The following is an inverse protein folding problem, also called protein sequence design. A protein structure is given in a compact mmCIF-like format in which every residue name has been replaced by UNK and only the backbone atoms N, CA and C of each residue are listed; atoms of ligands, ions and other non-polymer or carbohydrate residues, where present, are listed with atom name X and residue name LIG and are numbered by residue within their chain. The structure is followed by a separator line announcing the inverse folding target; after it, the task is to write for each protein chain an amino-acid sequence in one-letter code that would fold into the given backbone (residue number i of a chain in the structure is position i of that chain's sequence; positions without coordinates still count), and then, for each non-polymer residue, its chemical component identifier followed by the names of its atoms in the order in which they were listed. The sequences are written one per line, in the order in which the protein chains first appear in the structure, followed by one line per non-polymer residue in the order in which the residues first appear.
data_IF_960573739219
#
_entry.id   IF_960573739219
#
_cell.length_a   1.000
_cell.length_b   1.000
_cell.length_c   1.000
_cell.angle_alpha   90.00
_cell.angle_beta   90.00
_cell.angle_gamma   90.00
#
_symmetry.space_group_name_H-M   'P 1'
#
loop_
_entity.id
_entity.type
_entity.pdbx_description
1 polymer ?
#
# COMPACT_ATOMS: atom_id res chain seq x y z
N UNK A 1 29.52 8.94 -8.49
CA UNK A 1 30.47 7.87 -9.05
C UNK A 1 29.75 6.72 -9.17
N UNK A 2 30.06 5.99 -10.25
CA UNK A 2 29.05 4.77 -10.90
C UNK A 2 29.03 3.51 -10.23
N UNK A 3 28.19 3.40 -10.13
CA UNK A 3 27.99 1.42 -9.30
C UNK A 3 28.77 0.66 -9.88
N UNK A 4 29.15 0.95 -11.16
CA UNK A 4 29.83 0.09 -12.01
C UNK A 4 31.22 -0.70 -12.06
N UNK A 5 31.49 0.35 -11.21
CA UNK A 5 33.46 0.44 -10.90
C UNK A 5 33.34 -0.65 -9.14
N UNK A 6 32.42 -0.11 -8.63
CA UNK A 6 32.31 -1.29 -7.23
C UNK A 6 32.31 -2.70 -7.66
N UNK A 7 31.40 -3.18 -8.76
CA UNK A 7 31.54 -4.60 -8.26
C UNK A 7 32.80 -5.33 -8.68
N UNK A 8 33.61 -4.75 -9.66
CA UNK A 8 34.79 -5.61 -10.28
C UNK A 8 35.49 -5.87 -9.02
N UNK A 9 35.85 -4.81 -7.86
CA UNK A 9 36.54 -5.13 -6.64
C UNK A 9 36.52 -6.20 -5.56
N UNK A 10 34.59 -6.15 -5.60
CA UNK A 10 34.22 -7.52 -5.21
C UNK A 10 34.99 -8.86 -5.37
N UNK A 11 34.81 -9.34 -6.71
CA UNK A 11 35.09 -10.21 -7.19
C UNK A 11 36.70 -11.10 -6.94
N UNK A 12 37.27 -10.11 -6.69
CA UNK A 12 39.04 -10.38 -6.51
C UNK A 12 39.01 -10.43 -4.53
N UNK A 13 38.28 -9.85 -4.00
CA UNK A 13 38.41 -9.82 -2.55
C UNK A 13 37.92 -10.66 -1.87
N UNK A 14 37.03 -11.40 -2.68
CA UNK A 14 36.12 -12.75 -2.27
C UNK A 14 36.35 -14.21 -3.08
N UNK A 15 36.86 -13.85 -3.70
CA UNK A 15 37.67 -14.70 -4.86
C UNK A 15 35.72 -15.81 -5.12
N UNK A 16 35.29 -14.64 -5.67
CA UNK A 16 33.77 -15.39 -6.24
C UNK A 16 34.36 -15.88 -7.56
N UNK A 17 33.56 -17.31 -7.66
CA UNK A 17 33.53 -17.91 -9.02
C UNK A 17 32.75 -17.53 -9.70
N UNK A 18 32.60 -18.14 -11.53
CA UNK A 18 31.75 -17.99 -12.29
C UNK A 18 30.84 -19.07 -11.78
N UNK A 19 31.37 -20.07 -10.90
CA UNK A 19 30.38 -20.99 -9.93
C UNK A 19 29.52 -20.94 -8.83
N UNK A 20 29.87 -19.85 -8.60
CA UNK A 20 29.10 -19.21 -6.92
C UNK A 20 27.61 -18.39 -7.57
N UNK A 21 26.74 -19.04 -6.69
CA UNK A 21 25.29 -19.15 -6.71
C UNK A 21 24.77 -17.38 -5.83
N UNK A 22 24.58 -16.39 -6.46
CA UNK A 22 23.60 -15.28 -5.93
C UNK A 22 21.82 -15.75 -6.26
N UNK A 23 22.08 -16.01 -4.80
CA UNK A 23 19.95 -15.70 -4.74
C UNK A 23 19.55 -14.17 -4.24
N UNK A 24 18.48 -13.45 -4.62
CA UNK A 24 17.74 -12.14 -4.01
C UNK A 24 16.71 -12.51 -3.34
N UNK A 25 16.59 -12.05 -2.51
CA UNK A 25 15.55 -12.19 -1.51
C UNK A 25 15.32 -10.64 -1.28
N UNK A 26 14.76 -10.06 -2.76
CA UNK A 26 13.49 -8.88 -2.45
C UNK A 26 12.28 -8.78 -2.24
N UNK A 27 12.34 -8.70 -0.76
CA UNK A 27 11.21 -8.22 -0.35
C UNK A 27 10.88 -6.87 0.40
N UNK A 28 9.66 -6.39 -0.83
CA UNK A 28 8.90 -4.77 0.01
C UNK A 28 7.81 -4.83 0.72
N UNK A 29 8.10 -4.41 2.09
CA UNK A 29 7.32 -4.63 3.04
C UNK A 29 6.79 -5.62 4.17
N UNK A 30 6.91 -5.07 5.05
CA UNK A 30 6.25 -6.36 6.46
C UNK A 30 4.84 -6.68 6.09
N UNK A 31 4.71 -7.79 6.09
CA UNK A 31 3.67 -9.41 5.24
C UNK A 31 3.37 -8.86 3.87
N UNK A 32 4.75 -9.59 3.58
CA UNK A 32 4.35 -10.64 2.41
C UNK A 32 5.38 -11.01 1.26
N UNK A 33 5.73 -12.42 1.17
CA UNK A 33 6.95 -13.14 0.32
C UNK A 33 6.60 -12.99 -0.58
N UNK A 34 5.44 -12.56 -0.92
CA UNK A 34 4.45 -12.81 -2.62
C UNK A 34 5.70 -12.23 -4.20
N UNK A 35 6.06 -11.26 -3.85
CA UNK A 35 7.49 -10.78 -5.10
C UNK A 35 8.28 -11.58 -5.38
N UNK A 36 8.41 -12.73 -4.12
CA UNK A 36 9.27 -14.32 -4.72
C UNK A 36 8.47 -15.54 -4.65
N UNK A 37 8.86 -15.85 -6.81
CA UNK A 37 8.32 -16.76 -7.20
C UNK A 37 8.23 -17.77 -6.01
N UNK A 38 7.68 -19.42 -5.97
CA UNK A 38 7.46 -20.00 -4.81
C UNK A 38 9.08 -21.26 -5.07
N UNK A 39 9.49 -21.05 -6.21
CA UNK A 39 10.48 -21.87 -6.10
C UNK A 39 11.80 -21.22 -5.71
N UNK A 40 11.75 -19.52 -5.87
CA UNK A 40 12.98 -18.94 -5.69
C UNK A 40 13.10 -18.60 -3.87
N UNK A 41 11.74 -18.44 -3.22
CA UNK A 41 11.61 -18.47 -1.47
C UNK A 41 12.13 -19.89 -1.25
N UNK A 42 11.85 -21.01 -1.81
CA UNK A 42 11.97 -22.25 -0.94
C UNK A 42 13.97 -22.44 -1.47
N UNK A 43 14.32 -22.11 -2.40
CA UNK A 43 15.57 -22.16 -2.88
C UNK A 43 16.81 -21.33 -2.15
N UNK A 44 16.11 -20.43 -1.32
CA UNK A 44 16.75 -19.64 -0.39
C UNK A 44 17.73 -20.55 0.84
N UNK A 45 17.07 -21.53 0.99
CA UNK A 45 16.78 -22.44 2.70
C UNK A 45 17.48 -23.57 2.20
N UNK A 46 17.80 -23.98 0.81
CA UNK A 46 18.46 -24.65 0.32
C UNK A 46 19.71 -24.64 0.22
N UNK A 47 21.00 -25.86 0.72
CA UNK A 47 22.28 -25.55 0.71
C UNK A 47 22.97 -25.43 -0.51
N UNK A 48 23.86 -24.93 -0.50
CA UNK A 48 24.65 -24.74 -1.66
C UNK A 48 25.16 -25.71 -2.13
N UNK A 49 25.59 -25.98 -3.59
CA UNK A 49 26.25 -27.38 -3.90
C UNK A 49 27.28 -27.48 -3.48
N UNK A 50 28.24 -29.04 -3.80
CA UNK A 50 29.28 -28.77 -3.62
C UNK A 50 30.31 -28.08 -3.87
N UNK A 51 31.45 -27.11 -3.07
CA UNK A 51 32.53 -26.23 -3.82
C UNK A 51 31.84 -24.82 -4.32
N UNK A 52 30.72 -24.73 -4.20
CA UNK A 52 30.14 -23.24 -4.22
C UNK A 52 29.61 -22.70 -2.63
N UNK A 53 29.92 -21.30 -3.14
CA UNK A 53 29.53 -20.50 -1.99
C UNK A 53 28.17 -19.71 -1.88
N UNK A 54 27.25 -19.80 -1.46
CA UNK A 54 25.86 -18.88 -1.26
C UNK A 54 26.08 -17.19 -1.17
N UNK A 55 25.53 -16.73 -1.47
CA UNK A 55 25.08 -15.52 -1.54
C UNK A 55 23.63 -15.00 -1.30
N UNK A 56 23.33 -14.39 -0.13
CA UNK A 56 21.85 -13.94 0.12
C UNK A 56 21.98 -12.34 0.04
N UNK A 57 21.00 -11.69 -0.96
CA UNK A 57 21.06 -10.17 -0.85
C UNK A 57 19.53 -9.80 -0.18
N UNK A 58 19.24 -9.64 0.62
CA UNK A 58 18.17 -9.28 1.22
C UNK A 58 17.97 -8.13 1.93
N UNK A 59 16.58 -7.65 1.89
CA UNK A 59 15.77 -6.45 2.86
C UNK A 59 16.23 -6.54 4.21
N UNK A 60 15.63 -6.02 4.74
CA UNK A 60 15.42 -5.79 6.24
C UNK A 60 14.53 -7.20 6.62
N UNK A 61 13.60 -7.50 5.99
CA UNK A 61 13.16 -9.03 6.11
C UNK A 61 14.06 -9.59 6.88
N UNK A 62 15.43 -10.21 6.64
CA UNK A 62 16.08 -11.09 7.12
C UNK A 62 16.73 -10.38 8.74
N UNK A 63 16.82 -9.11 8.80
CA UNK A 63 17.17 -8.51 10.25
C UNK A 63 16.26 -9.21 11.38
N UNK A 64 15.19 -9.26 11.02
CA UNK A 64 14.30 -9.64 12.40
C UNK A 64 13.92 -11.24 12.07
N UNK A 65 12.91 -11.56 10.86
CA UNK A 65 12.09 -12.25 10.85
C UNK A 65 12.39 -13.77 10.03
N UNK A 66 13.58 -13.40 9.38
CA UNK A 66 14.34 -15.10 8.86
C UNK A 66 15.39 -15.72 9.19
N UNK A 67 15.40 -16.63 9.72
CA UNK A 67 16.63 -17.83 9.95
C UNK A 67 17.11 -18.39 8.71
N UNK A 68 18.44 -18.14 8.47
CA UNK A 68 18.89 -18.47 7.29
C UNK A 68 19.95 -19.38 7.65
N UNK A 69 20.17 -20.92 7.67
CA UNK A 69 20.79 -21.56 8.27
C UNK A 69 22.74 -21.40 7.31
N UNK A 70 23.55 -21.41 8.27
CA UNK A 70 24.59 -21.70 7.27
C UNK A 70 25.77 -20.28 6.99
N UNK A 71 24.80 -19.01 7.43
CA UNK A 71 25.33 -17.98 7.33
C UNK A 71 26.01 -17.53 8.53
N UNK A 72 27.44 -17.22 8.07
CA UNK A 72 28.85 -17.14 9.10
C UNK A 72 28.88 -15.81 8.27
N UNK A 73 28.95 -15.05 7.27
CA UNK A 73 29.19 -13.96 7.03
C UNK A 73 28.32 -12.14 6.60
N UNK A 74 28.54 -11.62 7.28
CA UNK A 74 27.53 -10.70 6.95
C UNK A 74 28.18 -9.58 6.10
N UNK A 75 27.10 -8.51 5.23
CA UNK A 75 27.89 -7.74 4.69
C UNK A 75 26.89 -6.51 4.68
N UNK A 76 26.71 -5.35 5.75
CA UNK A 76 26.09 -4.08 5.97
C UNK A 76 26.46 -2.82 5.50
N UNK A 77 25.15 -2.98 4.81
CA UNK A 77 25.51 -1.53 3.94
C UNK A 77 24.61 -0.62 4.78
N UNK A 78 24.17 -0.55 5.84
CA UNK A 78 24.22 1.25 6.74
C UNK A 78 22.45 1.50 6.59
N UNK A 79 21.83 1.17 5.41
CA UNK A 79 20.81 1.21 5.13
C UNK A 79 19.51 0.60 4.59
N UNK A 80 18.16 1.21 5.11
CA UNK A 80 17.14 0.68 4.74
C UNK A 80 16.21 1.49 4.02
N UNK A 81 15.50 0.91 3.28
CA UNK A 81 14.30 1.51 2.63
C UNK A 81 12.75 1.42 3.29
N UNK A 82 11.97 2.65 3.86
CA UNK A 82 11.21 2.81 4.92
C UNK A 82 10.52 3.60 4.41
N UNK A 83 9.41 3.15 4.39
CA UNK A 83 7.63 3.64 4.22
C UNK A 83 7.62 5.07 5.63
N UNK A 84 7.48 5.96 4.71
CA UNK A 84 7.07 7.40 6.09
C UNK A 84 5.93 7.82 5.48
N UNK A 85 5.45 8.42 6.46
CA UNK A 85 3.75 9.37 6.03
C UNK A 85 4.08 10.82 6.73
N UNK A 86 3.93 11.57 5.48
CA UNK A 86 3.66 13.04 6.15
C UNK A 86 2.14 13.55 6.65
N UNK A 87 1.76 13.83 7.41
CA UNK A 87 0.59 14.20 7.93
C UNK A 87 0.46 16.05 7.67
N UNK A 88 0.86 16.59 6.85
CA UNK A 88 1.01 18.13 6.59
C UNK A 88 0.18 17.47 4.89
N UNK A 89 0.90 16.84 4.21
CA UNK A 89 0.64 16.72 2.95
C UNK A 89 -0.67 15.25 2.48
N UNK A 90 -0.50 14.08 3.68
CA UNK A 90 -1.21 12.92 3.07
C UNK A 90 -0.47 12.11 2.35
N UNK A 91 0.77 12.20 2.58
CA UNK A 91 1.90 11.48 1.19
C UNK A 91 2.38 10.50 2.52
N UNK A 92 2.45 9.32 1.36
CA UNK A 92 3.76 8.46 1.45
C UNK A 92 4.74 8.39 0.77
N UNK A 93 6.16 8.62 1.33
CA UNK A 93 7.01 8.47 0.53
C UNK A 93 8.00 7.05 1.23
N UNK A 94 8.53 6.60 0.25
CA UNK A 94 9.73 5.37 0.18
C UNK A 94 11.20 6.28 0.31
N UNK A 95 11.98 5.98 1.44
CA UNK A 95 12.88 6.80 1.72
C UNK A 95 14.07 5.64 1.52
N UNK A 96 14.86 6.08 1.60
CA UNK A 96 16.30 5.60 1.77
C UNK A 96 16.80 6.11 2.83
N UNK A 97 16.98 5.87 4.10
CA UNK A 97 17.40 5.94 5.82
C UNK A 97 18.56 5.35 6.29
N UNK A 98 19.25 5.96 6.70
CA UNK A 98 19.71 5.36 7.72
C UNK A 98 19.65 4.12 8.41
N UNK A 99 20.26 2.98 9.26
CA UNK A 99 20.24 2.24 9.84
C UNK A 99 19.99 2.79 11.42
N UNK A 100 19.68 2.66 12.35
CA UNK A 100 19.58 2.63 14.11
C UNK A 100 20.64 1.65 14.44
N UNK A 101 21.31 1.44 15.35
CA UNK A 101 22.91 0.88 16.26
C UNK A 101 21.94 -0.24 16.41
N UNK A 102 21.26 -0.49 16.93
CA UNK A 102 20.64 -1.87 17.35
C UNK A 102 19.52 -2.54 16.28
N UNK A 103 19.21 -1.83 14.91
CA UNK A 103 19.13 -2.65 13.45
C UNK A 103 20.59 -3.09 13.17
N UNK A 104 22.12 -2.44 13.15
CA UNK A 104 23.10 -2.80 12.98
C UNK A 104 24.04 -3.82 13.74
N UNK A 105 23.20 -3.61 15.03
CA UNK A 105 23.58 -4.99 16.03
C UNK A 105 22.85 -6.34 15.90
N UNK A 106 21.58 -5.92 15.15
CA UNK A 106 20.58 -7.57 14.70
C UNK A 106 20.91 -8.07 13.59
N UNK A 107 21.34 -6.65 12.31
CA UNK A 107 22.35 -7.45 11.20
C UNK A 107 23.70 -8.22 11.59
N UNK A 108 24.27 -7.87 12.53
CA UNK A 108 25.74 -8.50 12.63
C UNK A 108 25.16 -10.30 13.32
N UNK A 109 24.37 -9.66 14.40
CA UNK A 109 24.16 -11.33 14.53
C UNK A 109 23.54 -11.98 14.40
N UNK A 110 23.20 -12.24 13.20
CA UNK A 110 22.99 -13.45 11.99
C UNK A 110 23.93 -14.06 11.46
N UNK A 111 24.82 -13.49 11.53
CA UNK A 111 26.71 -14.00 11.05
C UNK A 111 26.50 -15.24 12.30
N UNK A 112 26.34 -15.04 13.52
CA UNK A 112 26.44 -15.48 14.80
C UNK A 112 25.91 -16.81 15.42
N UNK A 113 24.80 -17.32 13.83
CA UNK A 113 23.55 -17.81 14.66
C UNK A 113 24.00 -19.34 14.84
N UNK A 114 24.87 -19.53 13.67
CA UNK A 114 24.86 -21.43 13.76
C UNK A 114 26.57 -21.64 13.90
N UNK A 115 27.60 -20.96 13.95
CA UNK A 115 28.64 -20.72 14.13
C UNK A 115 29.47 -19.62 14.38
N UNK A 116 30.70 -19.18 14.72
CA UNK A 116 31.25 -18.48 14.80
C UNK A 116 31.24 -17.20 13.21
N UNK A 117 30.70 -15.92 13.56
CA UNK A 117 30.70 -15.84 12.23
C UNK A 117 31.71 -13.85 12.27
N UNK A 118 31.77 -13.54 10.82
CA UNK A 118 32.18 -12.11 10.79
C UNK A 118 30.73 -11.14 10.08
N UNK A 119 31.15 -9.83 10.50
CA UNK A 119 30.07 -8.81 9.92
C UNK A 119 31.23 -7.82 9.23
N UNK A 120 31.11 -6.96 8.24
CA UNK A 120 31.33 -6.65 7.07
C UNK A 120 30.68 -5.48 7.19
N UNK A 121 30.39 -4.49 7.99
CA UNK A 121 30.32 -2.86 8.04
C UNK A 121 31.02 -1.91 6.72
N UNK A 122 29.87 -1.55 5.77
CA UNK A 122 30.87 -0.83 4.63
C UNK A 122 30.34 0.79 5.02
N UNK A 123 30.58 1.17 6.56
CA UNK A 123 30.08 2.35 7.45
C UNK A 123 31.83 2.80 8.29
N UNK A 124 31.87 3.41 8.21
CA UNK A 124 33.50 3.91 9.48
C UNK A 124 32.83 3.51 11.01
N UNK A 125 33.44 3.09 12.16
CA UNK A 125 32.93 3.05 13.07
C UNK A 125 33.03 4.49 13.96
N UNK A 126 33.33 5.24 13.33
CA UNK A 126 32.64 6.67 13.63
C UNK A 126 31.46 6.84 13.51
N UNK A 127 30.77 6.63 12.16
CA UNK A 127 29.15 6.73 11.88
C UNK A 127 28.54 6.10 12.31
N UNK A 128 28.87 4.84 12.92
CA UNK A 128 28.28 3.89 13.82
C UNK A 128 27.95 4.68 15.09
N UNK A 129 29.24 5.25 15.59
CA UNK A 129 29.06 5.53 16.87
C UNK A 129 27.98 7.27 17.52
N UNK A 130 28.47 8.06 16.44
CA UNK A 130 28.07 9.56 16.46
C UNK A 130 27.24 9.71 15.75
N UNK A 131 26.47 9.24 14.68
CA UNK A 131 25.47 9.43 13.46
C UNK A 131 24.77 8.73 13.75
N UNK A 132 24.43 7.04 13.60
CA UNK A 132 23.38 6.48 14.27
C UNK A 132 22.42 6.52 15.46
N UNK A 133 21.00 6.70 15.45
CA UNK A 133 20.32 6.57 16.17
C UNK A 133 20.62 5.34 16.99
N UNK A 134 20.45 5.36 18.05
CA UNK A 134 20.34 4.35 19.18
C UNK A 134 19.58 3.09 19.10
N UNK A 135 17.98 3.72 18.81
CA UNK A 135 16.69 2.76 18.70
C UNK A 135 15.90 3.34 17.26
N UNK A 136 15.58 2.11 16.14
CA UNK A 136 14.76 3.28 15.23
C UNK A 136 13.34 3.89 15.82
N UNK A 137 12.84 4.31 15.25
CA UNK A 137 11.76 6.05 15.23
C UNK A 137 10.81 4.64 15.28
N UNK A 138 9.58 4.71 16.48
CA UNK A 138 8.82 3.44 16.61
C UNK A 138 7.93 4.37 15.02
N UNK A 139 6.81 3.00 15.15
CA UNK A 139 6.11 2.42 13.89
C UNK A 139 4.76 3.67 13.93
N UNK A 140 4.14 4.40 14.96
CA UNK A 140 3.28 4.96 15.53
C UNK A 140 3.70 6.49 15.13
N UNK A 141 4.79 6.66 14.78
CA UNK A 141 5.62 8.20 14.98
C UNK A 141 5.82 8.30 12.91
N UNK A 142 5.17 7.26 12.32
CA UNK A 142 5.94 7.43 10.90
C UNK A 142 4.45 6.67 10.20
N UNK A 143 4.02 5.98 10.59
CA UNK A 143 2.26 5.74 9.56
C UNK A 143 1.32 6.62 9.64
N UNK A 144 0.57 6.54 9.00
CA UNK A 144 -0.69 7.43 9.14
C UNK A 144 -1.64 6.93 10.20
N UNK A 145 -2.24 7.47 11.57
CA UNK A 145 -2.61 7.17 12.19
C UNK A 145 -4.32 6.59 12.30
N UNK A 146 -4.70 6.86 10.93
CA UNK A 146 -6.63 7.10 10.54
C UNK A 146 -6.53 5.74 11.60
N UNK A 147 -6.34 4.62 11.03
CA UNK A 147 -6.67 3.34 11.43
C UNK A 147 -7.24 3.09 12.89
N UNK A 148 -5.84 3.44 13.75
CA UNK A 148 -5.95 3.20 14.84
C UNK A 148 -6.53 4.15 15.70
N UNK A 149 -6.35 4.90 15.26
CA UNK A 149 -7.87 6.27 16.01
C UNK A 149 -9.12 5.58 15.64
N UNK A 150 -9.20 5.16 14.63
CA UNK A 150 -10.74 4.21 14.12
C UNK A 150 -10.97 3.18 15.68
N UNK A 151 -10.07 2.54 15.58
CA UNK A 151 -9.98 1.41 16.44
C UNK A 151 -10.21 2.07 18.17
N UNK A 152 -9.36 3.27 18.54
CA UNK A 152 -9.35 3.21 20.00
C UNK A 152 -10.88 4.19 19.97
N UNK A 153 -11.22 5.11 19.22
CA UNK A 153 -12.52 5.31 19.12
C UNK A 153 -13.62 4.33 19.37
N UNK A 154 -13.30 3.03 18.88
CA UNK A 154 -14.47 2.09 18.78
C UNK A 154 -14.49 1.27 20.08
N UNK A 155 -13.35 1.23 20.82
CA UNK A 155 -13.21 0.85 22.19
C UNK A 155 -14.34 1.76 23.24
N UNK A 156 -15.23 2.67 22.82
CA UNK A 156 -15.85 3.03 23.58
C UNK A 156 -15.61 3.87 24.69
N UNK A 157 -14.55 4.50 25.14
CA UNK A 157 -13.87 4.27 26.31
C UNK A 157 -14.51 6.35 26.84
N UNK A 158 -15.33 6.40 27.68
CA UNK A 158 -16.06 7.54 27.67
C UNK A 158 -13.91 8.83 28.11
N UNK A 159 -15.19 9.65 27.44
CA UNK A 159 -14.26 11.56 27.75
C UNK A 159 -12.92 10.76 26.66
N UNK A 160 -12.83 10.41 25.87
CA UNK A 160 -11.18 10.05 25.57
C UNK A 160 -11.20 10.81 24.41
N UNK A 161 -10.06 11.88 25.10
CA UNK A 161 -9.64 12.93 24.29
C UNK A 161 -8.04 12.60 23.47
N UNK A 162 -8.48 12.07 22.27
CA UNK A 162 -7.17 11.75 20.99
C UNK A 162 -6.13 12.75 21.49
N UNK A 163 -6.31 14.22 21.43
CA UNK A 163 -5.18 14.86 21.30
C UNK A 163 -3.86 14.30 22.55
N UNK A 164 -5.05 13.99 23.80
CA UNK A 164 -4.06 13.88 24.98
C UNK A 164 -4.03 12.82 25.82
N UNK A 165 -4.55 11.58 25.02
CA UNK A 165 -4.36 10.33 25.28
C UNK A 165 -2.22 9.75 25.56
N UNK A 166 -2.56 9.21 26.60
CA UNK A 166 -1.44 8.86 27.00
C UNK A 166 -0.52 7.33 25.76
N UNK A 167 -0.40 8.18 25.19
CA UNK A 167 0.78 7.15 24.06
C UNK A 167 1.65 6.29 24.99
N UNK A 168 2.56 5.54 24.51
CA UNK A 168 3.73 4.66 25.08
C UNK A 168 4.74 5.76 24.56
N UNK A 169 4.68 5.63 23.04
CA UNK A 169 5.26 6.57 22.45
C UNK A 169 4.63 7.42 21.81
N UNK A 170 4.56 8.69 21.73
CA UNK A 170 3.48 9.91 21.28
C UNK A 170 3.89 10.20 19.92
N UNK A 171 2.65 10.35 18.97
CA UNK A 171 2.81 10.81 17.77
C UNK A 171 2.53 12.43 17.81
N UNK A 172 2.75 12.44 17.16
CA UNK A 172 3.47 14.35 16.93
C UNK A 172 1.43 14.56 17.03
N UNK A 173 1.01 15.64 17.40
CA UNK A 173 -0.09 16.32 17.16
C UNK A 173 -0.28 16.65 15.99
N UNK A 174 0.39 17.00 15.15
CA UNK A 174 -0.50 17.23 13.45
C UNK A 174 -0.23 15.54 12.89
N UNK A 175 -0.12 14.33 13.10
CA UNK A 175 -0.37 13.20 12.80
C UNK A 175 -1.70 12.50 13.52
N UNK A 176 -2.14 13.15 15.01
CA UNK A 176 -3.36 12.95 15.07
C UNK A 176 -4.75 13.72 14.88
N UNK A 177 -4.34 14.75 14.68
CA UNK A 177 -5.15 16.11 13.86
C UNK A 177 -5.70 15.71 12.31
N UNK A 178 -4.59 15.02 11.56
CA UNK A 178 -4.62 14.34 10.30
C UNK A 178 -5.64 13.08 10.72
N UNK A 179 -5.47 12.37 11.15
CA UNK A 179 -5.92 10.96 11.65
C UNK A 179 -7.82 11.40 11.86
N UNK A 180 -7.98 12.55 12.97
CA UNK A 180 -9.27 12.93 13.00
C UNK A 180 -9.66 14.04 11.82
N UNK A 181 -8.95 14.18 10.81
CA UNK A 181 -9.57 14.95 9.80
C UNK A 181 -10.25 13.58 9.12
N UNK A 182 -9.23 12.55 8.58
CA UNK A 182 -9.64 12.23 7.77
C UNK A 182 -10.67 10.70 7.69
N UNK A 183 -11.07 10.95 9.27
CA UNK A 183 -12.15 10.40 9.51
C UNK A 183 -13.45 10.85 9.69
N UNK A 184 -13.58 11.87 9.59
CA UNK A 184 -14.47 12.78 9.68
C UNK A 184 -15.09 12.94 8.39
N UNK A 185 -13.97 12.65 7.43
CA UNK A 185 -14.62 13.44 5.95
C UNK A 185 -15.44 11.44 5.30
N UNK A 186 -14.97 10.50 6.00
CA UNK A 186 -15.27 9.52 5.44
C UNK A 186 -16.42 9.08 6.19
N UNK A 187 -17.03 10.01 7.27
CA UNK A 187 -18.02 9.79 8.08
C UNK A 187 -18.06 8.68 9.04
N UNK A 188 -16.53 8.66 9.42
CA UNK A 188 -16.77 7.49 10.77
C UNK A 188 -16.68 8.01 12.21
N UNK A 189 -16.31 9.01 11.82
CA UNK A 189 -16.45 10.15 13.02
C UNK A 189 -17.62 11.67 12.92
N UNK A 190 -18.33 11.80 13.68
CA UNK A 190 -19.38 12.92 13.61
C UNK A 190 -18.20 14.18 14.06
N UNK A 191 -19.16 15.07 13.95
CA UNK A 191 -18.79 16.63 14.65
C UNK A 191 -18.30 16.88 15.58
N UNK A 192 -18.87 16.22 16.64
CA UNK A 192 -18.36 16.03 18.02
C UNK A 192 -17.35 15.08 18.64
N UNK A 193 -16.78 14.51 17.17
CA UNK A 193 -15.35 13.72 17.42
C UNK A 193 -15.83 11.93 18.29
N UNK A 194 -17.11 11.65 18.02
CA UNK A 194 -18.06 10.78 18.76
C UNK A 194 -18.11 10.05 17.51
N UNK A 195 -17.73 8.37 17.51
CA UNK A 195 -17.64 7.35 16.45
C UNK A 195 -18.98 7.01 15.97
N UNK A 196 -19.28 7.24 14.62
CA UNK A 196 -21.15 7.02 14.02
C UNK A 196 -21.20 5.78 14.02
N UNK A 197 -22.32 5.13 13.60
CA UNK A 197 -22.31 3.62 13.30
C UNK A 197 -21.68 3.05 12.33
N UNK A 198 -21.36 4.01 11.17
CA UNK A 198 -20.64 3.53 9.86
C UNK A 198 -19.52 3.82 10.94
N UNK A 199 -18.40 4.35 11.30
CA UNK A 199 -17.41 4.30 11.85
C UNK A 199 -17.16 2.73 12.68
N UNK A 200 -18.29 2.65 13.33
CA UNK A 200 -18.42 1.37 14.20
C UNK A 200 -18.03 -0.04 13.41
N UNK A 201 -19.13 -0.06 12.11
CA UNK A 201 -18.88 -0.99 11.66
C UNK A 201 -17.62 -0.83 10.17
N UNK A 202 -17.07 0.03 10.31
CA UNK A 202 -15.45 -0.30 9.78
C UNK A 202 -14.47 -0.45 10.52
N UNK A 203 -14.78 0.13 11.93
CA UNK A 203 -13.36 -1.06 12.82
C UNK A 203 -13.49 -2.58 12.76
N UNK A 204 -14.85 -3.08 12.47
CA UNK A 204 -14.93 -4.89 12.34
C UNK A 204 -13.97 -5.07 11.10
N UNK A 205 -13.79 -4.03 10.17
CA UNK A 205 -13.19 -4.57 9.22
C UNK A 205 -11.43 -4.51 8.90
N UNK A 206 -11.00 -5.71 8.65
CA UNK A 206 -9.13 -5.38 8.92
C UNK A 206 -8.74 -5.13 7.75
N UNK A 207 -9.20 -3.42 6.99
CA UNK A 207 -8.91 -3.10 6.31
C UNK A 207 -9.05 -1.56 6.67
N UNK A 208 -7.96 -0.73 5.76
CA UNK A 208 -7.83 0.80 5.79
C UNK A 208 -9.50 1.28 5.72
N UNK A 209 -9.48 2.56 6.74
CA UNK A 209 -10.72 3.33 6.96
C UNK A 209 -11.42 3.43 5.44
N UNK A 210 -10.72 3.46 4.68
CA UNK A 210 -10.98 4.73 3.66
C UNK A 210 -11.97 3.49 2.26
N UNK A 211 -10.98 2.22 2.60
CA UNK A 211 -11.42 1.01 1.97
C UNK A 211 -13.17 0.28 2.72
N UNK A 212 -12.93 0.40 3.88
CA UNK A 212 -13.74 -0.13 5.15
C UNK A 212 -15.28 0.78 4.59
N UNK A 213 -15.45 1.74 4.35
CA UNK A 213 -16.44 2.89 4.13
C UNK A 213 -16.74 2.91 2.67
N UNK A 214 -15.47 2.59 1.56
CA UNK A 214 -16.21 2.16 0.34
C UNK A 214 -17.01 0.99 0.46
N UNK A 215 -16.07 -0.14 0.96
CA UNK A 215 -17.64 -1.65 1.00
C UNK A 215 -18.99 -0.92 1.88
N UNK A 216 -18.99 -0.69 2.78
CA UNK A 216 -20.07 -0.25 3.24
C UNK A 216 -21.21 0.41 2.63
N UNK A 217 -20.65 1.43 1.63
CA UNK A 217 -21.54 2.42 0.61
C UNK A 217 -22.21 1.39 -0.35
N UNK A 218 -20.96 0.75 -0.74
CA UNK A 218 -20.95 -0.36 -2.15
C UNK A 218 -22.00 -1.41 -1.58
N UNK A 219 -22.54 -1.81 -0.21
CA UNK A 219 -23.26 -2.66 0.17
C UNK A 219 -24.81 -1.35 -0.29
N UNK A 220 -25.09 -0.66 0.50
CA UNK A 220 -26.17 0.51 0.15
C UNK A 220 -26.52 0.30 -1.09
N UNK A 221 -25.40 0.72 -1.99
CA UNK A 221 -25.80 0.98 -3.55
C UNK A 221 -26.17 -0.55 -4.45
N UNK A 222 -25.47 -1.44 -4.01
CA UNK A 222 -26.00 -2.74 -4.16
C UNK A 222 -24.98 -3.32 -5.72
N UNK A 223 -23.52 -2.73 -5.37
CA UNK A 223 -22.23 -3.18 -6.10
C UNK A 223 -21.16 -3.88 -5.23
N UNK A 224 -21.72 -4.29 -3.67
CA UNK A 224 -20.53 -5.10 -2.93
C UNK A 224 -19.62 -6.07 -3.52
N UNK A 225 -19.87 -6.79 -4.12
CA UNK A 225 -19.61 -7.75 -5.00
C UNK A 225 -18.05 -7.52 -5.75
N UNK A 226 -18.40 -6.31 -6.47
CA UNK A 226 -17.28 -5.59 -7.30
C UNK A 226 -16.45 -4.31 -6.15
N UNK A 227 -17.04 -3.72 -5.55
CA UNK A 227 -16.08 -3.52 -4.69
C UNK A 227 -15.15 -4.14 -3.65
N UNK A 228 -16.17 -5.05 -3.04
CA UNK A 228 -15.16 -6.68 -2.44
C UNK A 228 -13.82 -7.05 -3.58
N UNK A 229 -14.02 -7.31 -4.68
CA UNK A 229 -12.76 -7.47 -5.47
C UNK A 229 -11.75 -6.16 -5.76
N UNK A 230 -12.35 -5.34 -5.78
CA UNK A 230 -11.54 -4.07 -5.51
C UNK A 230 -10.32 -4.21 -4.79
N UNK A 231 -11.11 -4.18 -3.40
CA UNK A 231 -10.52 -4.11 -2.28
C UNK A 231 -9.37 -5.23 -1.80
N UNK A 232 -10.07 -6.20 -2.21
CA UNK A 232 -9.09 -7.61 -2.09
C UNK A 232 -7.75 -7.60 -3.35
N UNK A 233 -7.71 -7.07 -4.15
CA UNK A 233 -6.98 -6.29 -5.44
C UNK A 233 -5.76 -5.53 -4.53
N UNK A 234 -6.44 -4.42 -4.29
CA UNK A 234 -5.55 -3.48 -3.62
C UNK A 234 -4.46 -3.54 -2.68
N UNK A 235 -5.33 -4.26 -1.56
CA UNK A 235 -4.35 -4.91 -0.21
C UNK A 235 -3.53 -6.09 -0.50
N UNK A 236 -3.72 -7.24 -1.75
CA UNK A 236 -2.54 -7.80 -2.09
C UNK A 236 -1.52 -7.07 -3.21
N UNK A 237 -1.50 -5.69 -3.08
CA UNK A 237 -0.76 -4.71 -4.15
C UNK A 237 -0.43 -5.66 -5.40
N UNK A 238 -1.17 -6.20 -6.21
CA UNK A 238 -0.94 -6.52 -7.25
C UNK A 238 -0.12 -5.38 -8.33
N UNK A 239 1.32 -6.07 -8.47
CA UNK A 239 2.01 -5.60 -9.26
C UNK A 239 1.73 -5.68 -11.07
N UNK A 240 1.36 -5.42 -11.43
CA UNK A 240 1.48 -5.69 -12.92
C UNK A 240 3.02 -5.43 -13.43
N UNK A 241 3.21 -6.86 -14.45
CA UNK A 241 4.61 -6.19 -13.96
C UNK A 241 4.84 -5.67 -14.91
N UNK A 242 5.45 -4.63 -15.45
CA UNK A 242 6.33 -3.24 -15.84
C UNK A 242 7.57 -4.15 -16.53
N UNK A 243 7.44 -4.44 -17.76
CA UNK A 243 8.37 -5.45 -18.48
C UNK A 243 8.96 -3.98 -18.97
N UNK A 244 10.58 -4.61 -17.91
CA UNK A 244 11.54 -3.41 -18.76
C UNK A 244 12.53 -3.54 -19.43
N UNK A 245 11.99 -4.14 -20.74
CA UNK A 245 12.53 -4.40 -21.69
C UNK A 245 11.72 -4.46 -22.86
N UNK A 246 11.65 -3.60 -24.22
CA UNK A 246 10.93 -3.75 -25.04
C UNK A 246 9.68 -2.92 -25.01
N UNK A 247 10.03 -1.52 -25.90
CA UNK A 247 9.21 -0.51 -25.94
C UNK A 247 7.98 -0.74 -27.15
N UNK A 248 8.18 -1.56 -27.66
CA UNK A 248 7.43 -1.76 -28.83
C UNK A 248 6.99 -3.40 -28.91
N UNK A 249 7.28 -4.30 -28.12
CA UNK A 249 6.41 -5.31 -27.66
C UNK A 249 5.36 -5.05 -26.82
N UNK A 250 5.63 -4.42 -25.54
CA UNK A 250 4.77 -4.02 -24.23
C UNK A 250 3.93 -3.54 -24.93
N UNK A 251 3.66 -2.63 -25.44
CA UNK A 251 2.47 -1.92 -26.09
C UNK A 251 1.27 -2.92 -26.81
N UNK A 252 1.83 -3.86 -27.50
CA UNK A 252 0.78 -4.48 -28.35
C UNK A 252 0.24 -5.51 -27.07
N UNK A 253 1.11 -5.83 -25.98
CA UNK A 253 0.52 -6.81 -25.17
C UNK A 253 0.09 -6.39 -24.39
N UNK A 254 0.10 -4.81 -23.81
CA UNK A 254 -1.02 -4.12 -23.06
C UNK A 254 -2.62 -4.05 -23.76
N UNK A 255 -2.54 -4.33 -24.78
CA UNK A 255 -3.63 -4.38 -25.71
C UNK A 255 -4.48 -5.48 -25.04
N UNK A 256 -4.47 -6.60 -24.26
CA UNK A 256 -5.48 -7.97 -24.06
C UNK A 256 -5.43 -7.66 -22.39
N UNK A 257 -4.97 -6.66 -21.79
CA UNK A 257 -5.69 -6.57 -19.98
C UNK A 257 -6.67 -5.48 -20.74
N UNK A 258 -7.81 -5.62 -19.61
CA UNK A 258 -8.21 -4.64 -19.96
C UNK A 258 -8.30 -3.20 -19.66
N UNK A 259 -8.69 -2.38 -20.21
CA UNK A 259 -8.00 -0.60 -20.18
C UNK A 259 -9.02 -0.10 -18.97
N UNK A 260 -9.90 -0.90 -18.37
CA UNK A 260 -10.84 -0.23 -17.15
C UNK A 260 -11.94 0.66 -17.86
N UNK A 261 -11.86 0.62 -19.23
CA UNK A 261 -13.40 1.33 -19.96
C UNK A 261 -13.10 3.19 -19.64
N UNK A 262 -12.28 3.43 -19.81
CA UNK A 262 -12.19 4.43 -19.87
C UNK A 262 -12.00 5.42 -17.84
N UNK A 263 -12.24 4.47 -17.51
CA UNK A 263 -12.97 4.91 -15.35
C UNK A 263 -11.80 5.32 -15.09
N UNK A 264 -10.48 4.50 -14.71
CA UNK A 264 -9.21 4.32 -14.34
C UNK A 264 -8.66 3.20 -13.97
N UNK A 265 -8.24 2.96 -12.88
CA UNK A 265 -6.85 1.71 -12.23
C UNK A 265 -8.21 0.62 -11.80
N UNK A 266 -8.70 1.47 -10.84
CA UNK A 266 -9.84 0.53 -9.86
C UNK A 266 -10.79 -0.22 -10.87
N UNK A 267 -11.29 0.30 -11.68
CA UNK A 267 -12.33 -0.51 -12.78
C UNK A 267 -11.33 -1.64 -13.53
N UNK A 268 -10.29 -1.40 -13.96
CA UNK A 268 -9.42 -2.46 -14.67
C UNK A 268 -8.83 -3.40 -13.64
N UNK A 269 -8.56 -3.05 -12.40
CA UNK A 269 -8.06 -4.02 -11.60
C UNK A 269 -9.24 -5.37 -11.24
N UNK A 270 -10.79 -4.43 -11.03
CA UNK A 270 -12.18 -5.39 -11.27
C UNK A 270 -12.28 -6.28 -12.54
N UNK A 271 -11.90 -5.57 -13.69
CA UNK A 271 -11.90 -6.34 -14.97
C UNK A 271 -11.04 -7.48 -15.28
N UNK A 272 -9.96 -7.22 -15.01
CA UNK A 272 -8.41 -8.00 -14.58
C UNK A 272 -9.02 -9.21 -14.02
N UNK A 273 -9.29 -9.07 -12.36
CA UNK A 273 -10.01 -10.33 -11.50
C UNK A 273 -10.99 -10.92 -12.24
N UNK A 274 -12.41 -10.22 -12.99
CA UNK A 274 -13.25 -10.70 -13.40
C UNK A 274 -13.10 -11.38 -14.85
N UNK A 275 -12.25 -11.18 -15.56
CA UNK A 275 -11.42 -12.15 -15.88
C UNK A 275 -10.80 -13.07 -16.00
N UNK A 276 -10.37 -12.91 -14.94
CA UNK A 276 -9.38 -14.88 -14.25
C UNK A 276 -10.68 -15.33 -13.95
N UNK A 277 -11.57 -14.66 -12.86
CA UNK A 277 -12.60 -15.63 -12.47
C UNK A 277 -13.42 -16.26 -13.65
N UNK A 278 -13.31 -15.95 -15.39
CA UNK A 278 -14.34 -16.50 -15.90
C UNK A 278 -13.38 -17.17 -16.61
N UNK A 279 -11.92 -17.39 -16.96
CA UNK A 279 -11.05 -18.36 -17.09
C UNK A 279 -10.64 -19.64 -15.57
N UNK A 280 -11.80 -19.25 -15.11
CA UNK A 280 -11.41 -20.88 -14.02
C UNK A 280 -10.40 -20.53 -12.91
N UNK A 281 -9.94 -19.47 -12.58
CA UNK A 281 -8.79 -19.03 -11.80
C UNK A 281 -7.34 -19.50 -12.51
N UNK A 282 -7.59 -20.48 -13.70
CA UNK A 282 -6.22 -20.94 -14.44
C UNK A 282 -4.86 -19.52 -13.92
N UNK A 283 -3.72 -20.51 -13.41
CA UNK A 283 -2.72 -20.14 -13.07
C UNK A 283 -1.67 -19.59 -14.56
N UNK A 284 -1.92 -20.22 -15.81
CA UNK A 284 -1.35 -20.55 -16.93
C UNK A 284 -1.66 -18.85 -17.43
N UNK A 285 -3.20 -18.66 -17.58
CA UNK A 285 -3.76 -17.50 -17.70
C UNK A 285 -3.50 -16.17 -17.11
N UNK A 286 -3.05 -16.26 -15.78
CA UNK A 286 -2.09 -15.23 -15.29
C UNK A 286 -0.63 -15.12 -15.89
N UNK A 287 0.02 -15.96 -16.08
CA UNK A 287 1.40 -16.08 -17.00
C UNK A 287 1.12 -15.33 -18.85
N UNK A 288 0.09 -15.72 -19.27
CA UNK A 288 0.46 -15.39 -20.66
C UNK A 288 0.13 -14.05 -20.42
N UNK A 289 -0.64 -13.18 -19.47
CA UNK A 289 -1.28 -11.46 -19.13
C UNK A 289 0.00 -10.96 -18.33
N UNK A 290 1.13 -11.93 -18.23
CA UNK A 290 2.23 -11.24 -16.99
C UNK A 290 2.21 -11.07 -15.72
N UNK A 291 0.68 -11.28 -15.18
CA UNK A 291 0.39 -10.79 -14.01
C UNK A 291 1.04 -11.98 -12.85
N UNK A 292 1.01 -11.78 -11.54
CA UNK A 292 1.56 -12.95 -10.36
C UNK A 292 0.81 -13.42 -9.73
N UNK A 293 0.57 -14.85 -10.63
CA UNK A 293 -0.17 -15.54 -10.04
C UNK A 293 -0.78 -15.87 -8.50
N UNK A 294 0.59 -15.43 -7.69
CA UNK A 294 0.81 -15.70 -6.09
C UNK A 294 -0.56 -14.15 -5.53
N UNK A 295 0.03 -13.00 -5.97
CA UNK A 295 -0.86 -12.06 -5.76
C UNK A 295 -2.72 -12.36 -6.33
N UNK A 296 -2.47 -12.99 -7.56
CA UNK A 296 -3.88 -13.25 -7.50
C UNK A 296 -4.68 -14.02 -6.93
N UNK A 297 -3.79 -15.39 -6.78
CA UNK A 297 -4.26 -16.08 -5.57
C UNK A 297 -4.84 -15.23 -3.85
N UNK A 298 -4.11 -15.15 -3.69
CA UNK A 298 -4.43 -14.06 -2.21
C UNK A 298 -4.99 -13.27 -2.56
N UNK A 299 -5.48 -12.38 -3.24
CA UNK A 299 -6.67 -11.51 -3.81
C UNK A 299 -7.65 -12.29 -3.06
N UNK A 300 -8.18 -13.50 -4.33
CA UNK A 300 -8.89 -14.69 -4.16
C UNK A 300 -9.28 -14.89 -2.77
N UNK A 301 -8.10 -15.23 -1.81
CA UNK A 301 -8.49 -15.59 -0.22
C UNK A 301 -8.88 -14.58 0.30
N UNK A 302 -8.45 -13.70 0.43
CA UNK A 302 -8.38 -12.22 1.02
C UNK A 302 -10.17 -11.91 0.62
N UNK A 303 -10.61 -11.76 -0.57
CA UNK A 303 -11.71 -11.89 -1.06
C UNK A 303 -13.12 -12.45 -0.37
N UNK A 304 -12.62 -13.44 -0.08
CA UNK A 304 -13.62 -14.80 0.24
C UNK A 304 -13.49 -14.18 1.43
N UNK A 305 -12.45 -14.32 2.79
CA UNK A 305 -12.24 -13.92 3.94
C UNK A 305 -13.06 -12.31 3.88
N UNK A 306 -13.22 -11.55 3.21
CA UNK A 306 -13.95 -10.00 3.59
C UNK A 306 -15.43 -10.13 3.51
N UNK A 307 -15.68 -11.29 2.47
CA UNK A 307 -17.07 -11.54 1.92
C UNK A 307 -17.46 -12.48 3.61
N UNK A 308 -17.06 -13.14 4.21
CA UNK A 308 -17.47 -14.07 4.72
C UNK A 308 -17.63 -13.20 6.31
N UNK A 309 -16.80 -11.86 6.65
CA UNK A 309 -16.94 -10.96 7.40
C UNK A 309 -18.07 -10.18 7.32
N UNK A 310 -18.21 -9.62 6.86
CA UNK A 310 -19.65 -8.92 5.82
C UNK A 310 -20.42 -9.54 5.91
N UNK A 311 -20.67 -10.49 5.87
CA UNK A 311 -22.18 -10.93 5.93
C UNK A 311 -22.01 -11.61 7.13
N UNK A 312 -21.57 -11.97 8.30
CA UNK A 312 -21.21 -11.91 9.64
C UNK A 312 -22.04 -10.69 10.38
N UNK A 313 -21.26 -9.56 9.70
CA UNK A 313 -21.86 -8.64 10.05
C UNK A 313 -23.19 -7.68 9.70
N UNK A 314 -23.79 -7.96 8.69
CA UNK A 314 -24.70 -7.60 7.66
C UNK A 314 -25.98 -8.22 8.17
N UNK A 315 -26.37 -9.61 9.17
CA UNK A 315 -27.42 -9.99 9.62
C UNK A 315 -28.34 -9.93 8.70
N UNK A 316 -28.37 -9.92 7.31
CA UNK A 316 -29.32 -9.88 6.19
C UNK A 316 -29.00 -9.93 4.76
N UNK A 317 -29.63 -9.64 3.87
CA UNK A 317 -29.54 -10.09 2.28
C UNK A 317 -28.28 -9.26 2.00
N UNK A 318 -27.50 -9.90 1.48
CA UNK A 318 -26.30 -9.07 0.90
C UNK A 318 -26.31 -9.44 -0.33
N UNK A 319 -25.96 -8.60 -1.44
CA UNK A 319 -26.32 -8.76 -2.64
C UNK A 319 -24.58 -9.59 -3.27
N UNK A 320 -24.26 -10.76 -2.66
CA UNK A 320 -23.49 -11.62 -2.75
C UNK A 320 -24.34 -12.81 -2.97
N UNK A 321 -25.71 -12.62 -2.96
CA UNK A 321 -26.40 -13.87 -3.15
C UNK A 321 -27.22 -13.76 -4.65
N UNK A 322 -27.55 -12.73 -5.15
CA UNK A 322 -28.23 -12.33 -6.30
C UNK A 322 -27.30 -12.40 -7.48
N UNK A 323 -26.32 -13.03 -7.70
CA UNK A 323 -25.27 -12.81 -8.63
C UNK A 323 -25.00 -14.24 -9.25
N UNK A 324 -26.04 -15.24 -9.52
CA UNK A 324 -26.20 -16.09 -10.72
C UNK A 324 -27.30 -15.29 -11.57
N UNK A 325 -26.49 -14.29 -12.33
CA UNK A 325 -27.61 -14.07 -13.49
C UNK A 325 -27.44 -12.39 -13.84
N UNK A 326 -27.39 -11.72 -12.56
CA UNK A 326 -27.11 -10.23 -13.45
C UNK A 326 -26.08 -9.72 -14.21
N UNK A 327 -25.99 -9.16 -14.73
CA UNK A 327 -25.50 -8.19 -15.94
C UNK A 327 -24.61 -7.49 -14.75
N UNK A 328 -23.31 -7.32 -14.75
CA UNK A 328 -22.92 -6.13 -14.20
C UNK A 328 -23.19 -4.81 -14.99
N UNK A 329 -23.63 -3.89 -13.80
CA UNK A 329 -23.51 -2.35 -14.23
C UNK A 329 -22.42 -2.09 -15.14
N UNK A 330 -23.20 -1.64 -16.93
CA UNK A 330 -21.90 -1.16 -17.48
C UNK A 330 -21.03 -0.06 -17.51
N UNK A 331 -21.47 0.61 -16.36
CA UNK A 331 -21.28 1.97 -16.16
C UNK A 331 -19.94 1.49 -14.77
N UNK A 332 -20.10 0.86 -14.10
CA UNK A 332 -19.58 0.72 -13.09
C UNK A 332 -20.09 2.18 -12.11
N UNK A 333 -21.10 2.80 -12.17
CA UNK A 333 -21.21 4.36 -11.79
C UNK A 333 -21.55 3.92 -10.36
N UNK A 334 -22.29 2.91 -9.84
CA UNK A 334 -22.01 2.67 -8.50
C UNK A 334 -21.07 2.75 -7.73
N UNK A 335 -20.48 1.60 -8.37
CA UNK A 335 -18.64 1.56 -7.84
C UNK A 335 -17.73 2.77 -7.37
N UNK A 336 -17.96 3.42 -8.58
CA UNK A 336 -17.05 4.81 -8.81
C UNK A 336 -17.87 6.07 -7.98
N UNK A 337 -18.96 5.70 -7.26
CA UNK A 337 -19.80 6.18 -6.41
C UNK A 337 -19.54 6.17 -4.83
N UNK A 338 -19.06 4.68 -4.99
CA UNK A 338 -19.25 4.36 -3.48
C UNK A 338 -17.11 4.45 -3.62
N UNK A 339 -16.29 4.55 -4.26
CA UNK A 339 -15.08 5.02 -3.78
C UNK A 339 -14.90 6.28 -3.94
N UNK A 340 -15.95 7.15 -4.67
CA UNK A 340 -16.19 8.85 -3.97
C UNK A 340 -16.70 9.25 -3.01
N UNK A 341 -17.16 8.08 -1.92
CA UNK A 341 -17.46 8.57 -0.51
C UNK A 341 -16.45 7.70 0.00
N UNK A 342 -16.05 6.45 0.17
CA UNK A 342 -14.77 6.32 0.61
C UNK A 342 -13.53 6.70 0.55
N UNK A 343 -13.58 7.04 -0.28
CA UNK A 343 -11.88 7.96 -0.90
C UNK A 343 -12.02 9.48 -0.72
N UNK A 344 -13.12 10.07 0.22
CA UNK A 344 -13.18 11.39 0.26
C UNK A 344 -12.74 12.27 1.14
N UNK A 345 -11.40 11.86 1.75
CA UNK A 345 -10.20 12.74 2.28
C UNK A 345 -9.34 12.60 1.33
N UNK A 346 -9.27 11.58 0.37
CA UNK A 346 -8.75 11.07 -1.35
C UNK A 346 -8.79 11.74 -2.10
N UNK A 347 -9.19 12.70 -2.30
CA UNK A 347 -9.72 13.30 -3.78
C UNK A 347 -8.82 14.53 -4.43
N UNK A 348 -8.63 14.53 -5.85
CA UNK A 348 -7.93 15.44 -6.17
C UNK A 348 -8.56 16.52 -7.31
N UNK A 349 -8.56 17.88 -7.45
CA UNK A 349 -9.33 18.57 -8.58
C UNK A 349 -8.09 18.75 -10.07
N UNK A 350 -8.70 19.09 -11.17
CA UNK A 350 -7.96 19.20 -12.37
C UNK A 350 -7.97 20.24 -12.62
N UNK A 351 -6.49 20.74 -13.16
CA UNK A 351 -6.35 22.09 -13.48
C UNK A 351 -7.22 22.20 -14.25
N UNK A 352 -7.20 23.72 -14.76
CA UNK A 352 -8.19 24.57 -15.83
C UNK A 352 -7.41 24.03 -17.18
N UNK A 353 -6.45 24.43 -17.51
CA UNK A 353 -5.02 24.45 -18.70
C UNK A 353 -4.28 23.20 -19.33
N UNK A 354 -4.23 22.15 -17.65
CA UNK A 354 -3.67 20.82 -18.54
C UNK A 354 -4.15 19.74 -16.92
N UNK A 355 -3.19 18.75 -17.43
CA UNK A 355 -3.93 17.42 -16.62
C UNK A 355 -2.78 17.25 -15.42
N UNK A 356 -2.85 18.48 -14.61
CA UNK A 356 -2.21 18.54 -13.10
C UNK A 356 -3.30 18.25 -12.57
N UNK A 357 -3.39 17.79 -11.16
CA UNK A 357 -4.12 17.91 -10.28
C UNK A 357 -3.93 18.96 -8.96
N UNK A 358 -4.73 19.41 -8.58
CA UNK A 358 -4.68 19.99 -7.17
C UNK A 358 -5.50 19.04 -6.19
N UNK A 359 -4.83 18.60 -5.10
CA UNK A 359 -5.60 17.92 -4.00
C UNK A 359 -6.74 18.29 -3.39
N UNK A 360 -7.39 17.84 -3.20
CA UNK A 360 -8.76 18.54 -2.26
C UNK A 360 -8.71 18.08 -0.87
N UNK A 361 -8.45 18.92 0.15
CA UNK A 361 -7.69 18.52 1.53
C UNK A 361 -7.64 20.36 1.99
N UNK A 362 -6.40 19.53 3.56
CA UNK A 362 -6.38 20.61 4.46
C UNK A 362 -4.90 21.62 3.63
N UNK A 363 -4.03 20.82 2.91
CA UNK A 363 -3.13 21.31 2.08
C UNK A 363 -2.78 21.27 0.54
N UNK A 364 -3.50 21.85 -0.26
CA UNK A 364 -3.59 21.75 -1.46
C UNK A 364 -2.08 21.39 -1.70
N UNK A 365 -2.05 20.10 -2.62
CA UNK A 365 -0.40 20.33 -3.87
C UNK A 365 -0.70 20.09 -4.80
N UNK A 366 0.07 20.33 -5.59
CA UNK A 366 0.46 19.79 -7.24
C UNK A 366 0.40 18.57 -7.43
N UNK A 367 0.26 18.08 -7.76
CA UNK A 367 0.10 16.21 -8.22
C UNK A 367 -0.35 15.52 -9.64
N UNK A 368 0.31 14.84 -9.90
CA UNK A 368 0.54 14.19 -11.33
C UNK A 368 -0.40 12.90 -11.81
N UNK A 369 -1.25 12.34 -12.26
CA UNK A 369 -1.41 11.12 -12.63
C UNK A 369 -0.35 10.11 -13.10
N UNK A 370 -0.23 9.01 -11.95
CA UNK A 370 0.95 8.34 -12.07
C UNK A 370 0.98 7.54 -13.34
N UNK A 371 2.34 7.89 -14.54
CA UNK A 371 2.24 6.84 -15.66
C UNK A 371 1.49 5.77 -16.17
N UNK A 372 1.30 4.55 -14.92
CA UNK A 372 0.97 3.57 -15.04
C UNK A 372 -0.29 3.34 -15.21
N UNK A 373 -1.21 4.47 -14.83
CA UNK A 373 -2.38 4.81 -14.83
C UNK A 373 -3.34 4.38 -16.16
N UNK A 374 -4.21 3.47 -15.89
CA UNK A 374 -5.08 3.69 -17.37
C UNK A 374 -6.41 4.35 -17.42
N UNK A 375 -6.38 5.59 -16.63
CA UNK A 375 -7.11 6.65 -16.35
C UNK A 375 -6.77 7.48 -18.49
N UNK A 376 -7.96 7.52 -18.69
CA UNK A 376 -8.32 8.16 -20.15
C UNK A 376 -9.28 9.40 -20.19
N UNK A 377 -8.63 10.04 -20.70
CA UNK A 377 -9.04 11.67 -21.74
C UNK A 377 -10.10 11.75 -22.35
N UNK A 378 -11.18 12.73 -22.39
CA UNK A 378 -11.80 12.69 -23.19
C UNK A 378 -11.38 13.12 -24.83
N UNK A 379 -12.40 13.18 -25.73
CA UNK A 379 -12.13 13.30 -27.50
C UNK A 379 -10.93 14.79 -27.74
N UNK A 380 -10.87 15.42 -26.28
CA UNK A 380 -9.77 16.69 -26.40
C UNK A 380 -8.21 16.74 -25.38
N UNK A 381 -8.37 15.43 -24.82
CA UNK A 381 -7.43 14.64 -24.38
C UNK A 381 -7.76 15.46 -22.66
N UNK A 382 -8.55 15.77 -21.99
CA UNK A 382 -8.47 16.28 -21.09
C UNK A 382 -8.93 14.95 -20.02
N UNK A 383 -7.91 15.04 -19.24
CA UNK A 383 -8.91 14.17 -18.11
C UNK A 383 -9.95 14.77 -16.86
N UNK A 384 -10.89 13.72 -16.42
CA UNK A 384 -11.73 13.98 -15.56
C UNK A 384 -11.50 14.93 -14.84
N UNK A 385 -12.65 15.94 -14.51
CA UNK A 385 -12.13 17.33 -13.18
C UNK A 385 -12.24 16.55 -11.70
N UNK A 386 -13.07 15.87 -11.62
CA UNK A 386 -12.48 14.85 -10.46
C UNK A 386 -11.61 14.03 -10.31
N UNK A 387 -11.01 13.28 -9.31
CA UNK A 387 -10.88 11.67 -9.36
C UNK A 387 -10.46 11.49 -7.64
N UNK A 388 -10.59 10.35 -7.62
CA UNK A 388 -10.10 10.03 -6.35
C UNK A 388 -8.38 9.39 -6.57
N UNK A 389 -8.02 9.28 -5.69
CA UNK A 389 -6.79 8.40 -5.82
C UNK A 389 -6.66 7.15 -4.68
N UNK A 390 -5.91 5.99 -4.53
CA UNK A 390 -5.80 5.45 -3.73
C UNK A 390 -4.43 5.72 -2.55
N UNK A 391 -3.50 6.08 -3.55
CA UNK A 391 -2.12 6.94 -2.74
C UNK A 391 -1.39 7.66 -3.08
N UNK A 392 -1.32 8.51 -2.85
CA UNK A 392 0.37 9.59 -2.98
C UNK A 392 1.56 9.68 -2.97
N UNK A 393 2.24 8.84 -3.95
CA UNK A 393 3.73 8.65 -3.66
C UNK A 393 4.33 10.11 -3.84
N UNK A 394 5.60 10.28 -3.06
CA UNK A 394 6.66 11.27 -3.76
C UNK A 394 7.63 10.71 -3.99
N UNK A 395 8.13 10.94 -5.49
CA UNK A 395 9.28 10.43 -6.22
C UNK A 395 10.69 11.71 -5.91
N UNK A 396 10.29 11.44 -7.85
CA UNK A 396 10.95 12.99 -8.32
C UNK A 396 10.37 13.90 -7.91
N UNK A 397 8.75 13.62 -8.64
CA UNK A 397 7.54 14.37 -8.45
C UNK A 397 6.24 13.26 -7.60
N UNK A 398 5.38 14.55 -7.21
CA UNK A 398 4.02 14.17 -6.32
C UNK A 398 3.41 12.74 -7.35
N UNK A 399 2.81 11.93 -7.32
CA UNK A 399 2.15 11.30 -8.45
C UNK A 399 0.91 10.71 -7.00
N UNK A 400 -0.13 10.83 -8.51
CA UNK A 400 -1.42 9.82 -8.03
C UNK A 400 -1.61 8.40 -7.99
N UNK A 401 -1.60 7.33 -7.21
CA UNK A 401 -1.67 5.87 -8.00
C UNK A 401 -2.69 5.31 -7.62
N UNK A 402 -3.43 4.62 -8.61
CA UNK A 402 -4.78 3.98 -8.91
C UNK A 402 -5.83 4.53 -8.33
N UNK A 403 -6.07 5.59 -9.74
CA UNK A 403 -6.87 6.66 -9.70
C UNK A 403 -7.93 6.36 -10.47
N UNK A 404 -9.01 6.78 -10.07
CA UNK A 404 -10.69 6.98 -10.53
C UNK A 404 -11.42 7.99 -10.64
N UNK A 405 -12.18 8.06 -11.85
CA UNK A 405 -13.01 9.62 -12.31
C UNK A 405 -13.85 9.52 -11.51
N UNK A 406 -14.70 10.59 -10.76
CA UNK A 406 -15.81 10.30 -10.21
C UNK A 406 -16.49 12.01 -10.25
N UNK A 407 -17.87 12.27 -10.53
CA UNK A 407 -18.47 13.34 -10.94
C UNK A 407 -18.37 14.25 -9.91
N UNK A 408 -18.61 15.74 -10.32
CA UNK A 408 -18.83 16.92 -9.13
C UNK A 408 -20.15 17.19 -8.04
N UNK A 409 -21.24 16.11 -8.50
CA UNK A 409 -22.40 15.84 -7.60
C UNK A 409 -22.40 15.11 -6.35
N UNK A 410 -21.07 14.35 -6.53
CA UNK A 410 -20.97 13.32 -5.20
C UNK A 410 -19.78 13.80 -4.61
N UNK A 411 -18.39 14.86 -5.09
CA UNK A 411 -18.24 15.54 -4.98
C UNK A 411 -18.03 16.91 -3.43
N UNK A 412 -19.40 17.04 -4.40
CA UNK A 412 -19.66 18.16 -3.46
C UNK A 412 -20.06 18.15 -1.89
N UNK A 413 -20.84 17.20 -1.98
CA UNK A 413 -20.98 16.72 -0.21
C UNK A 413 -20.03 16.61 0.29
N UNK A 414 -19.05 16.12 0.09
CA UNK A 414 -17.33 16.31 0.90
C UNK A 414 -17.20 17.76 0.66
N UNK A 415 -16.94 18.33 -0.25
CA UNK A 415 -16.31 19.73 0.13
C UNK A 415 -17.40 20.94 1.15
N UNK A 416 -18.59 20.63 1.07
CA UNK A 416 -19.18 21.13 2.45
C UNK A 416 -18.63 20.34 3.55
N UNK A 417 -18.51 19.38 3.99
CA UNK A 417 -17.63 19.27 4.88
C UNK A 417 -16.16 19.95 5.57
N UNK A 418 -15.41 19.80 4.23
CA UNK A 418 -13.75 20.81 4.18
C UNK A 418 -14.74 22.29 4.93
N UNK A 419 -15.28 22.40 4.52
CA UNK A 419 -16.10 24.27 5.37
C UNK A 419 -16.29 24.10 6.24
N UNK A 420 -17.13 22.96 7.10
CA UNK A 420 -17.53 23.00 8.19
C UNK A 420 -16.10 22.61 9.32
N UNK A 421 -15.03 21.86 8.91
CA UNK A 421 -13.91 20.87 9.70
C UNK A 421 -13.71 22.06 10.71
N UNK A 422 -13.24 21.59 11.82
CA UNK A 422 -13.05 22.24 13.53
C UNK A 422 -12.61 21.08 14.41
N UNK A 423 -11.42 21.13 14.26
CA UNK A 423 -10.63 19.75 14.58
C UNK A 423 -10.22 20.11 16.38
N UNK A 424 -10.30 20.99 16.70
CA UNK A 424 -10.59 21.23 18.55
C UNK A 424 -11.80 20.22 18.90
N UNK A 425 -13.08 20.52 18.17
CA UNK A 425 -14.33 19.72 18.02
C UNK A 425 -14.28 18.10 18.17
N UNK A 426 -13.17 17.85 16.92
CA UNK A 426 -13.07 16.40 16.37
C UNK A 426 -12.42 15.68 17.72
N UNK A 427 -11.67 16.32 18.59
CA UNK A 427 -10.50 15.35 19.52
C UNK A 427 -11.60 14.92 20.73
N UNK A 428 -13.12 15.49 20.94
CA UNK A 428 -13.58 14.72 22.16
C UNK A 428 -13.63 15.63 23.10
N UNK A 429 -12.47 16.91 23.31
CA UNK A 429 -11.99 17.23 24.35
C UNK A 429 -13.52 18.45 24.83
N UNK A 430 -13.82 18.64 26.02
CA UNK A 430 -15.25 19.23 26.14
C UNK A 430 -14.31 20.84 26.78
N UNK A 431 -14.48 21.49 25.58
CA UNK A 431 -14.06 23.12 26.02
C UNK A 431 -14.17 23.37 27.07
#
# INVERSE_FOLDING_TARGET
MTSTRWCQNWRKEFKISRKDLVWMLLSYHSMVLCHLNSRQSVRVFSPAPPNCRRFIVATNVAETSLTVDGVVFVVDCGYVKQRQYNPSTGMYSLDVVEISRVQADQRAGRAGRTRPGKCYRLYPSSIYQKEFLEATIPEIQRTSLAGSVLYLKSLNLPDIDILKFDFLDPPSRESLEDALRQLYLIDAIDESGQITDVGRLMAELPLDPSLSRTLIEANELGCLSQALTVAAVLSAEITLRQTRSKEMEGKRKRQQLPDGSGWGDHVQLLQIFESWDQADYDPRWCSDHDLQVRGMKFSKDVRNQLSQIIQKIAKGPTDLQARRGRKSDPDYRKLRRALCVGYGNQLAERMIHHNGYHTVGYRTQLVQVHPSSVLEGDEYGKLPVYVVYHELINTTRPFMRNVCGVEQTWVKPILKKLEKLNINKLSGGSS
#
